data_IF_144866212074
#
_entry.id   IF_144866212074
#
_cell.length_a   1.000
_cell.length_b   1.000
_cell.length_c   1.000
_cell.angle_alpha   90.00
_cell.angle_beta   90.00
_cell.angle_gamma   90.00
#
_symmetry.space_group_name_H-M   'P 1'
#
loop_
_entity.id
_entity.type
_entity.pdbx_description
1 polymer ?
#
# COMPACT_ATOMS: atom_id res chain seq x y z
N UNK A 1 -31.11 12.44 -10.91
CA UNK A 1 -30.00 12.48 -11.81
C UNK A 1 -28.66 12.47 -10.26
N UNK A 2 -28.78 11.45 -9.68
CA UNK A 2 -27.00 11.40 -8.78
C UNK A 2 -25.77 11.50 -9.73
N UNK A 3 -25.65 12.75 -9.08
CA UNK A 3 -24.23 13.48 -10.11
C UNK A 3 -23.01 12.11 -9.12
N UNK A 4 -23.19 11.41 -9.44
CA UNK A 4 -21.82 10.33 -9.13
C UNK A 4 -20.35 11.27 -9.91
N UNK A 5 -19.54 11.74 -8.91
CA UNK A 5 -18.21 11.82 -9.18
C UNK A 5 -17.85 10.72 -10.08
N UNK A 6 -16.66 10.93 -10.47
CA UNK A 6 -16.42 10.13 -11.93
C UNK A 6 -14.67 9.69 -10.57
N UNK A 7 -14.57 10.44 -9.75
CA UNK A 7 -13.39 9.95 -9.42
C UNK A 7 -12.92 10.39 -7.52
N UNK A 8 -12.28 9.62 -6.89
CA UNK A 8 -12.28 9.20 -5.56
C UNK A 8 -11.15 10.23 -5.00
N UNK A 9 -11.07 10.95 -4.02
CA UNK A 9 -9.80 11.52 -3.11
C UNK A 9 -9.39 10.80 -2.22
N UNK A 10 -7.76 10.68 -2.15
CA UNK A 10 -7.17 10.35 -1.12
C UNK A 10 -6.52 11.61 -0.38
N UNK A 11 -7.07 12.28 0.64
CA UNK A 11 -6.42 13.05 1.31
C UNK A 11 -5.53 12.93 2.64
N UNK A 12 -4.42 13.81 2.68
CA UNK A 12 -4.32 13.96 4.38
C UNK A 12 -4.37 15.23 4.77
N UNK A 13 -5.36 15.69 5.58
CA UNK A 13 -5.80 16.93 6.10
C UNK A 13 -6.71 17.57 5.34
N UNK A 14 -6.51 18.71 4.46
CA UNK A 14 -6.68 19.44 3.39
C UNK A 14 -5.98 18.87 2.12
N UNK A 15 -5.03 18.51 2.24
CA UNK A 15 -4.02 18.06 0.69
C UNK A 15 -4.51 16.88 0.49
N UNK A 16 -4.89 16.48 -0.93
CA UNK A 16 -5.61 15.54 -1.60
C UNK A 16 -3.91 14.94 -2.13
N UNK A 17 -3.55 13.58 -1.99
CA UNK A 17 -2.28 13.25 -2.57
C UNK A 17 -2.64 11.97 -3.72
N UNK A 18 -3.97 11.80 -3.95
CA UNK A 18 -4.05 10.64 -5.32
C UNK A 18 -5.12 11.18 -5.84
N UNK A 19 -6.23 11.73 -7.04
CA UNK A 19 -7.35 11.64 -7.38
C UNK A 19 -7.65 10.67 -8.52
N UNK A 20 -7.22 9.32 -8.31
CA UNK A 20 -7.94 8.02 -9.31
C UNK A 20 -9.51 8.35 -9.63
N UNK A 21 -9.99 7.72 -10.78
CA UNK A 21 -11.27 7.37 -11.42
C UNK A 21 -11.83 6.32 -10.31
N UNK A 22 -12.67 6.45 -9.89
CA UNK A 22 -13.71 5.45 -8.95
C UNK A 22 -13.62 4.13 -8.79
N UNK A 23 -13.31 3.20 -9.86
CA UNK A 23 -12.51 2.13 -10.34
C UNK A 23 -11.07 1.43 -9.68
N UNK A 24 -10.17 2.11 -9.56
CA UNK A 24 -9.39 1.96 -9.07
C UNK A 24 -9.17 2.53 -7.42
N UNK A 25 -9.33 3.76 -7.60
CA UNK A 25 -9.24 4.39 -5.69
C UNK A 25 -10.82 3.12 -4.98
N UNK A 26 -12.07 2.82 -5.24
CA UNK A 26 -12.08 1.48 -4.51
C UNK A 26 -11.34 0.29 -4.69
N UNK A 27 -10.58 -0.18 -5.52
CA UNK A 27 -9.84 -0.99 -5.91
C UNK A 27 -8.92 -1.07 -4.75
N UNK A 28 -8.07 -0.01 -4.44
CA UNK A 28 -7.27 0.24 -3.65
C UNK A 28 -7.43 0.08 -1.96
N UNK A 29 -8.90 0.83 -1.94
CA UNK A 29 -9.42 0.66 -0.60
C UNK A 29 -9.81 -0.45 0.00
N UNK A 30 -10.52 -1.91 -1.19
CA UNK A 30 -10.99 -3.07 -0.54
C UNK A 30 -9.25 -3.48 -0.70
N UNK A 31 -8.55 -3.66 -1.11
CA UNK A 31 -7.19 -3.97 -0.80
C UNK A 31 -6.35 -3.99 0.25
N UNK A 32 -6.20 -2.32 0.70
CA UNK A 32 -5.92 -2.03 2.16
C UNK A 32 -6.47 -2.68 3.03
N UNK A 33 -7.84 -3.16 3.13
CA UNK A 33 -8.68 -3.37 3.98
C UNK A 33 -8.42 -5.31 4.03
N UNK A 34 -8.19 -6.15 3.03
CA UNK A 34 -7.99 -7.26 3.24
C UNK A 34 -6.17 -7.07 3.91
N UNK A 35 -5.70 -6.40 3.46
CA UNK A 35 -4.57 -6.64 3.75
C UNK A 35 -4.03 -5.91 5.57
N UNK A 36 -5.20 -5.54 5.83
CA UNK A 36 -5.29 -5.47 7.63
C UNK A 36 -4.64 -6.65 8.29
N UNK A 37 -4.94 -7.79 7.76
CA UNK A 37 -4.66 -9.13 8.43
C UNK A 37 -3.11 -9.59 8.30
N UNK A 38 -2.72 -8.93 6.88
CA UNK A 38 -1.46 -9.43 6.48
C UNK A 38 -0.58 -8.62 7.26
N UNK A 39 -0.84 -7.02 7.37
CA UNK A 39 -0.02 -6.46 8.45
C UNK A 39 0.05 -6.24 9.87
N UNK A 40 -1.03 -7.45 10.50
CA UNK A 40 -1.57 -6.88 11.86
C UNK A 40 -1.54 -5.57 12.30
N UNK A 41 -1.68 -4.71 11.40
CA UNK A 41 -2.35 -3.23 11.49
C UNK A 41 -3.23 -2.41 10.80
N UNK A 42 -4.32 -1.60 11.29
CA UNK A 42 -5.55 -1.33 10.54
C UNK A 42 -4.73 -0.06 9.71
N UNK A 43 -5.08 -0.71 8.43
CA UNK A 43 -4.77 0.64 7.18
C UNK A 43 -4.55 1.79 7.18
N UNK A 44 -5.37 2.84 8.28
CA UNK A 44 -5.47 4.04 8.41
C UNK A 44 -6.16 4.79 6.80
N UNK A 45 -6.93 4.05 6.23
CA UNK A 45 -8.10 4.92 5.19
C UNK A 45 -9.20 4.69 5.50
N UNK A 46 -9.97 6.00 5.49
CA UNK A 46 -11.16 6.12 6.07
C UNK A 46 -10.96 6.65 6.91
N UNK A 47 -10.22 7.41 7.50
CA UNK A 47 -10.42 8.58 8.54
C UNK A 47 -10.95 10.29 8.24
N UNK A 48 -11.30 10.98 9.16
CA UNK A 48 -11.09 12.51 8.82
C UNK A 48 -12.33 13.22 8.83
N UNK A 49 -12.39 14.19 8.04
CA UNK A 49 -13.02 15.75 8.10
C UNK A 49 -14.49 15.17 7.56
N UNK A 50 -14.37 14.66 6.57
CA UNK A 50 -15.37 13.83 6.01
C UNK A 50 -15.63 12.92 6.36
N UNK A 51 -16.31 12.44 7.58
CA UNK A 51 -16.81 11.70 8.02
C UNK A 51 -17.65 10.51 7.46
N UNK A 52 -17.71 9.88 7.86
CA UNK A 52 -18.35 8.22 7.32
C UNK A 52 -19.31 8.55 6.33
N UNK A 53 -19.61 8.67 5.12
CA UNK A 53 -20.57 8.83 4.29
C UNK A 53 -20.44 9.35 3.26
N UNK A 54 -19.09 9.94 2.65
CA UNK A 54 -18.54 10.51 1.67
C UNK A 54 -17.82 9.62 1.08
N UNK A 55 -18.36 8.68 -0.01
CA UNK A 55 -17.90 7.53 -0.64
C UNK A 55 -16.86 7.91 -2.07
N UNK A 56 -16.98 9.36 -2.53
CA UNK A 56 -15.74 9.25 -3.25
C UNK A 56 -14.55 9.83 -2.44
N UNK A 57 -14.38 10.75 -1.28
CA UNK A 57 -13.36 11.10 -0.32
C UNK A 57 -12.80 9.70 0.59
N UNK A 58 -11.48 9.93 0.65
CA UNK A 58 -11.02 8.96 1.50
C UNK A 58 -9.40 9.44 2.54
N UNK A 59 -10.08 10.48 3.11
CA UNK A 59 -9.36 10.85 4.25
C UNK A 59 -8.14 9.63 4.91
N UNK A 60 -6.70 10.15 5.03
CA UNK A 60 -5.79 9.17 5.62
C UNK A 60 -5.04 9.48 6.79
N UNK A 61 -5.11 8.75 7.24
CA UNK A 61 -4.03 9.00 9.07
C UNK A 61 -2.69 8.82 8.57
N UNK A 62 -2.35 9.35 8.19
CA UNK A 62 -0.80 9.60 7.72
C UNK A 62 0.20 8.66 8.44
N UNK A 63 0.19 8.76 10.00
CA UNK A 63 0.83 7.89 10.86
C UNK A 63 0.32 6.58 11.14
N UNK A 64 -0.55 6.63 10.65
CA UNK A 64 -1.54 5.06 10.50
C UNK A 64 -0.97 4.12 9.59
N UNK A 65 -1.52 4.86 8.38
CA UNK A 65 -0.87 4.35 7.36
C UNK A 65 0.29 3.96 6.78
N UNK A 66 1.46 4.90 7.33
CA UNK A 66 2.70 4.61 7.40
C UNK A 66 3.37 3.71 7.91
N UNK A 67 3.00 3.35 8.95
CA UNK A 67 3.19 2.14 9.72
C UNK A 67 2.31 0.99 9.04
N UNK A 68 1.43 0.79 8.78
CA UNK A 68 0.63 0.09 8.01
C UNK A 68 1.91 -0.50 6.85
N UNK A 69 1.92 0.26 5.57
CA UNK A 69 3.14 0.36 4.61
C UNK A 69 4.15 0.12 5.23
N UNK A 70 4.73 0.08 6.13
CA UNK A 70 6.11 -0.22 6.63
C UNK A 70 6.34 -1.55 6.73
N UNK A 71 4.89 -2.39 7.74
CA UNK A 71 4.89 -3.74 7.81
C UNK A 71 4.42 -4.45 6.85
N UNK A 72 3.63 -3.88 5.53
CA UNK A 72 3.74 -4.32 4.30
C UNK A 72 5.06 -4.70 3.33
N UNK A 73 5.75 -3.00 3.50
CA UNK A 73 6.82 -3.61 2.90
C UNK A 73 8.21 -5.21 3.78
N UNK A 74 8.17 -4.78 5.28
CA UNK A 74 8.68 -5.52 5.54
C UNK A 74 8.54 -7.43 5.55
N UNK A 75 6.57 -7.06 5.85
CA UNK A 75 6.66 -8.51 5.35
C UNK A 75 6.98 -9.26 3.41
N UNK A 76 6.66 -8.37 2.74
CA UNK A 76 7.06 -8.92 1.40
C UNK A 76 9.00 -8.79 1.30
N UNK A 77 9.65 -8.42 2.25
CA UNK A 77 11.22 -8.42 1.89
C UNK A 77 11.33 -9.67 3.01
N UNK A 78 10.55 -10.08 3.79
CA UNK A 78 11.28 -11.27 4.44
C UNK A 78 10.61 -12.13 4.42
N UNK A 79 10.06 -12.45 3.42
CA UNK A 79 8.86 -13.26 2.57
C UNK A 79 9.36 -13.98 1.23
N UNK A 80 9.74 -15.73 1.53
CA UNK A 80 10.62 -16.54 0.12
C UNK A 80 9.12 -16.63 -0.77
N UNK A 81 8.01 -16.60 -0.31
CA UNK A 81 6.78 -17.07 -0.51
C UNK A 81 6.45 -16.27 -2.41
N UNK A 82 6.78 -16.81 -3.51
CA UNK A 82 6.18 -15.64 -4.74
C UNK A 82 4.91 -15.26 -4.58
N UNK A 83 3.96 -16.43 -5.02
CA UNK A 83 2.31 -15.97 -4.48
C UNK A 83 2.71 -14.60 -3.91
N UNK A 84 2.15 -14.96 -2.41
CA UNK A 84 2.02 -14.05 -1.22
C UNK A 84 2.53 -12.62 -1.70
N UNK A 85 4.34 -12.24 -2.25
CA UNK A 85 5.01 -11.32 -2.93
C UNK A 85 3.71 -10.76 -4.07
N UNK A 86 3.90 -11.02 -4.96
CA UNK A 86 3.23 -11.28 -6.40
C UNK A 86 1.59 -10.52 -6.24
N UNK A 87 0.82 -10.62 -5.02
CA UNK A 87 -0.39 -10.38 -4.51
C UNK A 87 -0.31 -8.91 -3.82
N UNK A 88 0.71 -8.69 -2.95
CA UNK A 88 1.16 -7.32 -2.28
C UNK A 88 1.49 -6.32 -3.17
N UNK A 89 2.54 -6.31 -4.49
CA UNK A 89 3.22 -5.83 -4.54
C UNK A 89 2.90 -4.60 -5.09
N UNK A 90 1.58 -4.71 -5.94
CA UNK A 90 1.43 -3.52 -6.77
C UNK A 90 0.56 -2.39 -5.50
N UNK A 91 -0.16 -3.36 -4.90
CA UNK A 91 -0.46 -2.07 -3.50
C UNK A 91 0.49 -1.60 -2.65
N UNK A 92 1.41 -2.60 -2.80
CA UNK A 92 2.45 -2.07 -1.47
C UNK A 92 3.15 -0.39 -2.52
N UNK A 93 3.69 -0.90 -3.92
CA UNK A 93 4.10 0.01 -4.82
C UNK A 93 3.05 1.47 -4.60
N UNK A 94 2.10 1.84 -5.08
CA UNK A 94 1.12 2.78 -4.51
C UNK A 94 0.96 3.35 -3.20
N UNK A 95 1.14 2.07 -2.29
CA UNK A 95 0.89 2.92 -1.03
C UNK A 95 2.03 3.45 -0.82
N UNK A 96 3.49 3.21 -1.00
CA UNK A 96 5.06 3.96 -0.57
C UNK A 96 5.25 5.34 -1.42
N UNK A 97 4.52 5.49 -2.14
CA UNK A 97 4.19 6.95 -2.95
C UNK A 97 3.22 7.52 -2.49
N UNK A 98 1.95 7.01 -1.66
CA UNK A 98 1.17 8.39 -0.89
C UNK A 98 2.19 8.29 0.47
N UNK A 99 2.49 7.46 0.62
CA UNK A 99 3.23 7.81 1.83
C UNK A 99 4.25 8.70 2.06
N UNK A 100 5.16 8.67 0.81
CA UNK A 100 6.29 9.52 0.82
C UNK A 100 6.14 11.36 0.16
N UNK A 101 4.60 11.21 -0.68
CA UNK A 101 3.28 12.08 -0.56
C UNK A 101 2.74 12.89 0.20
N UNK A 102 2.59 12.43 0.93
CA UNK A 102 1.52 12.17 2.55
C UNK A 102 3.16 13.48 3.05
N UNK A 103 4.57 13.06 3.07
CA UNK A 103 5.97 13.34 4.01
C UNK A 103 5.79 12.58 4.98
N UNK A 104 5.78 11.01 4.63
CA UNK A 104 5.71 10.35 5.55
C UNK A 104 7.12 9.08 5.52
N UNK A 105 7.38 8.22 5.87
CA UNK A 105 8.63 7.38 5.57
C UNK A 105 8.28 5.86 5.42
N UNK A 106 8.85 5.22 5.13
CA UNK A 106 9.00 3.57 4.67
C UNK A 106 10.27 3.41 4.92
N UNK A 107 10.66 2.80 6.52
CA UNK A 107 12.08 2.67 6.83
C UNK A 107 12.39 1.07 6.73
N UNK A 108 11.86 0.32 5.99
CA UNK A 108 11.44 -1.19 5.61
C UNK A 108 12.00 -1.17 4.08
N UNK A 109 12.19 -0.11 3.55
CA UNK A 109 12.92 -0.05 2.17
C UNK A 109 14.22 -0.16 1.95
N UNK A 110 15.09 0.35 3.05
CA UNK A 110 16.31 0.60 3.19
C UNK A 110 17.04 -0.86 4.41
N UNK A 111 16.08 -1.06 5.35
CA UNK A 111 16.67 -1.87 6.33
C UNK A 111 17.09 -3.04 5.96
N UNK A 112 17.83 -4.24 6.70
CA UNK A 112 18.46 -5.27 5.79
C UNK A 112 17.07 -6.22 6.36
N UNK A 113 16.46 -7.05 5.48
CA UNK A 113 15.19 -8.07 5.75
C UNK A 113 16.03 -9.02 6.85
N UNK A 114 14.88 -9.19 7.75
CA UNK A 114 14.63 -10.49 8.76
C UNK A 114 14.54 -11.70 7.91
N UNK A 115 14.39 -12.98 8.14
CA UNK A 115 13.61 -14.03 7.83
C UNK A 115 12.59 -14.26 8.27
N UNK A 116 11.66 -14.54 7.57
CA UNK A 116 10.16 -15.02 7.80
C UNK A 116 9.76 -16.15 7.41
N UNK A 117 9.47 -17.19 8.19
CA UNK A 117 9.48 -18.55 8.09
C UNK A 117 7.55 -19.11 8.53
N UNK A 118 6.81 -17.98 8.17
CA UNK A 118 5.61 -18.52 8.55
C UNK A 118 5.05 -19.31 7.28
N UNK A 119 5.06 -18.32 6.03
CA UNK A 119 5.01 -18.74 4.76
C UNK A 119 6.53 -19.01 3.49
N UNK A 120 6.86 -20.37 3.41
CA UNK A 120 8.06 -20.63 3.44
C UNK A 120 7.85 -21.59 1.76
N UNK A 121 7.88 -21.01 0.88
CA UNK A 121 7.88 -21.66 -0.48
C UNK A 121 9.22 -22.42 -0.69
N UNK A 122 9.36 -23.99 -0.48
CA UNK A 122 9.79 -25.19 -1.42
C UNK A 122 10.07 -25.16 -2.57
N UNK A 123 10.28 -25.18 -3.46
CA UNK A 123 10.82 -25.78 -4.50
C UNK A 123 11.21 -26.86 -4.14
N UNK A 124 11.79 -27.47 -6.08
CA UNK A 124 12.93 -28.84 -5.90
C UNK A 124 14.16 -28.53 -5.88
N UNK A 125 14.68 -27.40 -5.84
CA UNK A 125 15.70 -26.79 -5.13
C UNK A 125 15.77 -26.40 -4.21
N UNK A 126 14.97 -26.39 -3.04
CA UNK A 126 14.86 -25.95 -1.70
C UNK A 126 14.58 -24.63 -1.71
N UNK A 127 14.76 -23.86 -0.32
CA UNK A 127 13.87 -22.31 -0.43
C UNK A 127 13.85 -21.63 -1.79
N UNK A 128 12.84 -21.19 -2.13
CA UNK A 128 12.90 -20.00 -2.76
C UNK A 128 13.68 -18.83 -2.47
N UNK A 129 14.12 -18.18 -3.73
CA UNK A 129 14.64 -16.78 -3.11
C UNK A 129 13.90 -15.87 -2.41
N UNK A 130 14.61 -14.69 -1.61
CA UNK A 130 13.43 -13.51 -1.37
C UNK A 130 13.43 -12.32 -2.67
N UNK A 131 12.71 -11.22 -2.06
CA UNK A 131 12.92 -10.53 -2.54
C UNK A 131 13.53 -9.99 -3.20
N UNK A 132 13.80 -9.42 -4.61
CA UNK A 132 14.91 -8.27 -4.88
C UNK A 132 14.48 -7.01 -4.17
N UNK A 133 15.38 -6.71 -3.41
CA UNK A 133 15.61 -5.56 -2.96
C UNK A 133 15.03 -3.79 -3.35
N UNK A 134 15.42 -4.00 -4.72
CA UNK A 134 15.31 -2.84 -5.55
C UNK A 134 13.50 -2.85 -6.01
N UNK A 135 13.16 -3.83 -6.09
CA UNK A 135 12.12 -3.96 -6.87
C UNK A 135 10.95 -3.13 -6.46
N UNK A 136 10.43 -3.21 -5.84
CA UNK A 136 9.23 -2.10 -4.85
C UNK A 136 9.50 -0.90 -5.24
N UNK A 137 10.81 -0.22 -4.91
CA UNK A 137 11.86 1.10 -5.41
C UNK A 137 11.40 1.47 -6.86
N UNK A 138 11.33 0.71 -7.51
CA UNK A 138 11.34 0.66 -9.43
C UNK A 138 9.65 0.93 -9.71
N UNK A 139 9.05 -0.31 -8.53
CA UNK A 139 7.15 -0.19 -9.22
C UNK A 139 6.65 0.98 -8.36
N UNK A 140 7.08 1.14 -7.15
CA UNK A 140 6.97 2.83 -6.71
C UNK A 140 6.74 3.85 -7.55
N UNK A 141 8.71 4.43 -8.10
CA UNK A 141 8.59 4.98 -9.13
C UNK A 141 7.71 5.36 -10.28
N UNK A 142 7.60 3.98 -11.17
CA UNK A 142 6.77 3.89 -12.34
C UNK A 142 5.16 4.23 -11.84
N UNK A 143 4.79 3.94 -10.36
CA UNK A 143 3.41 4.33 -10.09
C UNK A 143 3.10 5.70 -9.72
N UNK A 144 3.95 6.41 -9.31
CA UNK A 144 4.44 7.92 -8.88
C UNK A 144 4.56 8.64 -9.96
N UNK A 145 5.10 8.36 -11.51
CA UNK A 145 4.82 9.08 -12.21
C UNK A 145 3.42 8.69 -13.46
N UNK A 146 2.60 7.75 -13.09
CA UNK A 146 1.20 7.41 -13.56
C UNK A 146 0.49 8.01 -12.68
N UNK A 147 -0.03 8.37 -11.37
CA UNK A 147 -0.74 9.05 -10.42
C UNK A 147 -0.77 10.22 -10.64
N UNK A 148 -1.89 10.37 -10.80
CA UNK A 148 -2.72 11.83 -11.08
C UNK A 148 -2.65 12.67 -9.59
N UNK A 149 -2.92 13.87 -9.35
CA UNK A 149 -3.04 14.49 -8.17
C UNK A 149 -4.12 15.25 -7.93
#
# INVERSE_FOLDING_TARGET
>A
MDGKRVSQYFDVGERTLWNPSNGPGRLFVEVAKALESVAELPCGIGVGQWGPGDPDSHGIDLPAFSAFTDALVRRYRESSHLILRSLMEGFIATAIVLVERGGGTVPALSEEPGTDNRDVQVGPHGRAPKADPDRLVELAAEHSGSMAW
#
